data_IF_715408383602
#
_entry.id   IF_715408383602
#
_cell.length_a   1.000
_cell.length_b   1.000
_cell.length_c   1.000
_cell.angle_alpha   90.00
_cell.angle_beta   90.00
_cell.angle_gamma   90.00
#
_symmetry.space_group_name_H-M   'P 1'
#
loop_
_entity.id
_entity.type
_entity.pdbx_description
1 polymer ?
#
# COMPACT_ATOMS: atom_id res chain seq x y z
N UNK A 1 8.08 -43.19 -49.89
CA UNK A 1 8.23 -42.05 -48.55
C UNK A 1 6.89 -42.09 -48.00
N UNK A 2 6.98 -42.46 -46.87
CA UNK A 2 5.40 -42.76 -46.26
C UNK A 2 4.99 -41.45 -46.24
N UNK A 3 3.85 -41.86 -46.52
CA UNK A 3 2.63 -40.67 -46.88
C UNK A 3 1.77 -40.26 -45.12
N UNK A 4 1.44 -39.23 -45.26
CA UNK A 4 0.97 -38.65 -43.97
C UNK A 4 -0.45 -39.25 -44.22
N UNK A 5 -0.96 -39.90 -43.04
CA UNK A 5 -2.60 -40.36 -42.81
C UNK A 5 -3.58 -39.36 -43.04
N UNK A 6 -4.69 -39.67 -43.58
CA UNK A 6 -5.80 -38.92 -43.24
C UNK A 6 -6.13 -38.65 -41.59
N UNK A 7 -6.52 -39.72 -40.81
CA UNK A 7 -7.02 -39.49 -39.67
C UNK A 7 -5.74 -38.61 -38.84
N UNK A 8 -4.52 -38.67 -39.16
CA UNK A 8 -3.29 -38.63 -38.46
C UNK A 8 -3.16 -36.76 -38.82
N UNK A 9 -4.05 -36.16 -40.00
CA UNK A 9 -4.19 -34.76 -40.07
C UNK A 9 -5.14 -34.07 -39.15
N UNK A 10 -6.41 -35.15 -39.07
CA UNK A 10 -7.76 -34.80 -38.44
C UNK A 10 -7.05 -34.53 -36.84
N UNK A 11 -6.28 -35.41 -36.23
CA UNK A 11 -5.77 -35.57 -34.73
C UNK A 11 -5.23 -34.35 -34.31
N UNK A 12 -3.94 -33.85 -35.53
CA UNK A 12 -3.24 -33.23 -35.59
C UNK A 12 -4.34 -31.51 -35.11
N UNK A 13 -5.14 -31.09 -36.11
CA UNK A 13 -6.09 -30.09 -36.01
C UNK A 13 -6.88 -29.72 -34.91
N UNK A 14 -7.33 -31.67 -34.18
CA UNK A 14 -7.95 -30.82 -32.93
C UNK A 14 -7.51 -30.50 -31.75
N UNK A 15 -5.96 -31.34 -31.75
CA UNK A 15 -5.42 -31.26 -31.16
C UNK A 15 -4.79 -29.58 -30.78
N UNK A 16 -4.44 -28.81 -32.58
CA UNK A 16 -4.25 -27.61 -32.22
C UNK A 16 -5.18 -26.39 -31.76
N UNK A 17 -6.58 -27.01 -32.21
CA UNK A 17 -8.21 -26.44 -31.98
C UNK A 17 -8.19 -26.40 -30.28
N UNK A 18 -8.13 -27.19 -29.63
CA UNK A 18 -8.13 -27.51 -28.12
C UNK A 18 -6.97 -26.69 -27.69
N UNK A 19 -5.78 -26.32 -27.67
CA UNK A 19 -4.31 -25.39 -27.60
C UNK A 19 -5.02 -24.48 -27.63
N UNK A 20 -5.67 -23.58 -28.96
CA UNK A 20 -5.63 -22.34 -29.11
C UNK A 20 -7.47 -21.93 -28.31
N UNK A 21 -8.26 -22.77 -28.01
CA UNK A 21 -8.83 -22.84 -27.33
C UNK A 21 -8.72 -22.25 -25.73
N UNK A 22 -7.11 -23.14 -24.94
CA UNK A 22 -7.18 -22.86 -23.68
C UNK A 22 -6.10 -21.25 -23.42
N UNK A 23 -5.46 -21.71 -24.48
CA UNK A 23 -4.31 -20.24 -24.52
C UNK A 23 -5.41 -18.53 -24.65
N UNK A 24 -6.45 -18.62 -25.32
CA UNK A 24 -7.23 -17.43 -25.12
C UNK A 24 -8.20 -16.91 -24.41
N UNK A 25 -8.64 -18.08 -23.81
CA UNK A 25 -9.38 -17.69 -21.98
C UNK A 25 -8.13 -17.65 -20.93
N UNK A 26 -6.75 -18.30 -20.78
CA UNK A 26 -5.29 -17.41 -20.21
C UNK A 26 -5.27 -16.25 -20.54
N UNK A 27 -5.18 -15.32 -21.61
CA UNK A 27 -4.94 -14.37 -22.10
C UNK A 27 -5.67 -12.91 -21.62
N UNK A 28 -6.82 -13.12 -20.78
CA UNK A 28 -7.47 -12.38 -20.22
C UNK A 28 -7.13 -12.10 -18.94
N UNK A 29 -7.15 -12.59 -17.94
CA UNK A 29 -6.78 -12.62 -16.51
C UNK A 29 -5.33 -12.07 -16.51
N UNK A 30 -4.26 -12.42 -17.21
CA UNK A 30 -3.05 -12.29 -17.37
C UNK A 30 -2.63 -10.67 -17.63
N UNK A 31 -3.74 -9.71 -18.67
CA UNK A 31 -3.93 -8.55 -18.82
C UNK A 31 -4.29 -7.63 -17.81
N UNK A 32 -5.16 -8.21 -17.01
CA UNK A 32 -5.73 -7.07 -15.72
C UNK A 32 -4.61 -7.12 -15.06
N UNK A 33 -4.07 -7.93 -14.60
CA UNK A 33 -3.03 -8.20 -13.46
C UNK A 33 -1.46 -7.62 -13.47
N UNK A 34 -1.41 -7.57 -15.01
CA UNK A 34 -0.58 -6.77 -15.62
C UNK A 34 -0.55 -4.91 -15.50
N UNK A 35 -1.60 -5.05 -15.83
CA UNK A 35 -2.70 -3.63 -15.60
C UNK A 35 -2.52 -2.97 -13.96
N UNK A 36 -2.82 -3.71 -13.26
CA UNK A 36 -2.72 -3.35 -12.02
C UNK A 36 -1.28 -3.37 -11.93
N UNK A 37 -0.39 -4.37 -11.64
CA UNK A 37 1.16 -4.09 -11.74
C UNK A 37 1.51 -2.49 -11.80
N UNK A 38 1.33 -2.65 -13.32
CA UNK A 38 1.36 -0.95 -13.93
C UNK A 38 1.13 -0.12 -12.99
N UNK A 39 0.09 0.02 -12.49
CA UNK A 39 -0.57 1.08 -12.05
C UNK A 39 0.01 1.07 -10.32
N UNK A 40 0.20 0.46 -9.83
CA UNK A 40 0.70 0.09 -8.92
C UNK A 40 2.17 0.61 -8.79
N UNK A 41 3.09 0.61 -9.54
CA UNK A 41 4.67 1.05 -10.08
C UNK A 41 4.35 2.34 -10.54
N UNK A 42 2.98 2.89 -11.28
CA UNK A 42 3.22 4.25 -11.56
C UNK A 42 2.64 4.86 -10.15
N UNK A 43 1.96 4.73 -9.31
CA UNK A 43 1.68 5.27 -7.62
C UNK A 43 3.03 5.51 -7.28
N UNK A 44 4.14 4.18 -7.33
CA UNK A 44 5.59 3.92 -6.14
C UNK A 44 6.26 4.86 -6.63
N UNK A 45 6.65 5.13 -8.14
CA UNK A 45 6.93 6.53 -9.43
C UNK A 45 6.94 7.39 -8.67
N UNK A 46 5.31 7.87 -8.19
CA UNK A 46 5.15 9.48 -7.91
C UNK A 46 5.31 9.97 -7.24
N UNK A 47 5.37 9.04 -6.08
CA UNK A 47 5.84 9.09 -4.52
C UNK A 47 7.43 9.50 -4.73
N UNK A 48 8.29 8.91 -5.63
CA UNK A 48 9.39 9.19 -5.61
C UNK A 48 9.77 10.35 -6.23
N UNK A 49 9.00 10.57 -7.60
CA UNK A 49 8.89 12.06 -8.67
C UNK A 49 8.49 12.85 -6.85
N UNK A 50 7.67 13.15 -6.01
CA UNK A 50 7.39 13.75 -4.77
C UNK A 50 8.71 14.11 -4.13
N UNK A 51 9.18 13.32 -3.82
CA UNK A 51 10.63 13.16 -2.87
C UNK A 51 11.65 13.82 -3.82
N UNK A 52 12.09 13.95 -5.37
CA UNK A 52 12.69 14.44 -6.15
C UNK A 52 12.18 16.16 -6.18
N UNK A 53 11.13 16.30 -6.28
CA UNK A 53 10.40 17.56 -6.05
C UNK A 53 11.50 18.15 -5.25
N UNK A 54 10.90 17.57 -3.93
CA UNK A 54 11.19 17.76 -2.67
C UNK A 54 12.68 18.44 -2.72
N UNK A 55 13.54 17.52 -3.05
CA UNK A 55 15.15 17.68 -3.47
C UNK A 55 15.69 18.87 -4.11
N UNK A 56 14.46 19.04 -4.84
CA UNK A 56 15.03 19.95 -6.60
C UNK A 56 14.50 21.30 -5.77
N UNK A 57 14.22 21.58 -4.18
CA UNK A 57 13.08 22.64 -3.99
C UNK A 57 12.50 23.42 -5.06
N UNK A 58 11.58 23.01 -6.13
CA UNK A 58 11.50 23.33 -6.92
C UNK A 58 10.44 24.69 -6.90
N UNK A 59 11.43 25.75 -7.10
CA UNK A 59 10.51 27.27 -6.63
C UNK A 59 9.30 27.74 -8.17
N UNK A 60 8.75 26.70 -9.06
CA UNK A 60 8.19 27.11 -9.69
C UNK A 60 6.65 27.27 -9.44
N UNK A 61 6.90 26.52 -7.85
CA UNK A 61 4.93 26.12 -7.14
C UNK A 61 5.43 27.22 -5.92
N UNK A 62 4.96 28.30 -6.01
CA UNK A 62 4.33 29.65 -4.95
C UNK A 62 2.98 29.05 -4.08
N UNK A 63 3.42 29.18 -2.61
CA UNK A 63 1.84 29.05 -2.16
C UNK A 63 1.69 30.47 -1.67
N UNK A 64 0.13 29.86 -1.83
CA UNK A 64 -0.74 31.22 -1.80
C UNK A 64 -0.38 32.00 -0.36
N UNK A 65 -0.44 31.08 0.23
CA UNK A 65 -0.30 31.24 1.95
C UNK A 65 0.97 30.33 2.55
N UNK A 66 1.89 30.82 3.39
CA UNK A 66 3.46 30.20 4.19
C UNK A 66 4.04 30.29 2.77
N UNK A 67 5.29 29.20 3.33
CA UNK A 67 6.39 28.87 2.48
C UNK A 67 6.55 27.68 2.40
N UNK A 68 7.10 27.11 0.95
CA UNK A 68 7.14 25.92 0.51
C UNK A 68 7.88 25.15 1.37
N UNK A 69 7.56 24.38 2.09
CA UNK A 69 8.31 23.39 3.27
C UNK A 69 8.57 21.98 2.84
N UNK A 70 7.47 21.42 1.56
CA UNK A 70 7.96 20.33 1.23
C UNK A 70 6.86 19.79 -0.23
N UNK A 71 7.11 18.32 -0.36
CA UNK A 71 5.64 17.85 -1.46
C UNK A 71 5.67 16.58 -0.80
N UNK A 72 4.69 16.28 -0.84
CA UNK A 72 3.63 15.31 -0.84
C UNK A 72 2.84 14.31 -1.81
N UNK A 73 2.17 13.33 -1.34
CA UNK A 73 0.97 12.45 -2.45
C UNK A 73 -0.10 12.19 -1.28
N UNK A 74 -0.79 12.56 -1.27
CA UNK A 74 -2.23 12.26 -0.40
C UNK A 74 -2.84 11.42 -1.32
N UNK A 75 -3.43 10.00 -0.33
CA UNK A 75 -4.28 9.60 -0.69
C UNK A 75 -5.65 9.85 -0.09
N UNK A 76 -6.93 9.39 -0.40
CA UNK A 76 -8.50 9.56 0.53
C UNK A 76 -9.32 8.31 -0.17
N UNK A 77 -9.71 7.64 1.09
CA UNK A 77 -10.56 6.48 0.41
C UNK A 77 -11.61 7.09 0.17
N UNK A 78 -12.26 8.34 0.55
CA UNK A 78 -13.20 8.92 0.14
C UNK A 78 -13.18 10.31 -1.51
N UNK A 79 -12.12 9.27 -2.21
CA UNK A 79 -11.84 9.78 -3.34
C UNK A 79 -10.73 8.79 -4.47
N UNK A 80 -11.55 7.53 -4.10
CA UNK A 80 -10.80 6.18 -4.51
C UNK A 80 -10.44 6.32 -5.94
N UNK A 81 -10.53 7.36 -7.22
CA UNK A 81 -10.25 6.82 -8.43
C UNK A 81 -9.12 7.74 -8.56
N UNK A 82 -8.56 8.35 -7.28
CA UNK A 82 -7.82 9.81 -7.98
C UNK A 82 -7.01 9.71 -6.53
N UNK A 83 -5.55 10.03 -6.78
CA UNK A 83 -4.75 10.68 -5.68
C UNK A 83 -4.36 12.24 -5.96
N UNK A 84 -3.27 13.01 -4.77
CA UNK A 84 -3.14 14.01 -5.06
C UNK A 84 -1.56 14.34 -5.06
N UNK A 85 -1.10 14.82 -5.78
CA UNK A 85 0.35 15.37 -5.60
C UNK A 85 0.52 16.66 -5.36
N UNK A 86 0.77 17.14 -4.27
CA UNK A 86 0.91 18.63 -3.63
C UNK A 86 2.12 19.02 -2.84
N UNK A 87 1.89 20.43 -3.10
CA UNK A 87 2.95 20.90 -2.22
C UNK A 87 2.56 21.65 -0.70
N UNK A 88 3.39 21.57 0.53
CA UNK A 88 3.44 21.71 1.46
C UNK A 88 3.83 22.88 1.91
N UNK A 89 2.81 24.03 2.45
CA UNK A 89 3.15 25.49 2.41
C UNK A 89 2.92 26.01 3.50
N UNK A 90 2.62 24.76 4.86
CA UNK A 90 2.07 25.34 6.62
C UNK A 90 2.83 24.59 7.46
N UNK A 91 3.62 23.78 6.72
CA UNK A 91 4.62 22.53 7.60
C UNK A 91 4.08 21.57 8.23
N UNK A 92 2.64 21.66 8.15
CA UNK A 92 1.95 20.03 8.93
C UNK A 92 1.47 18.96 8.35
N UNK A 93 2.46 18.51 7.45
CA UNK A 93 3.39 17.10 7.08
C UNK A 93 1.77 16.84 6.78
N UNK A 94 0.66 17.24 6.49
CA UNK A 94 -0.20 16.67 5.73
C UNK A 94 -1.17 17.55 5.26
N UNK A 95 -1.64 16.97 3.92
CA UNK A 95 -2.56 17.82 2.92
C UNK A 95 -3.53 18.70 3.71
N UNK A 96 -3.97 19.82 3.62
CA UNK A 96 -4.68 20.56 3.61
C UNK A 96 -5.22 21.36 2.37
N UNK A 97 -6.51 21.21 1.98
CA UNK A 97 -7.42 21.78 0.82
C UNK A 97 -7.56 23.60 1.44
N UNK A 98 -6.69 24.01 0.60
CA UNK A 98 -6.42 25.55 0.62
C UNK A 98 -5.55 26.09 1.47
N UNK A 99 -5.27 25.23 1.86
CA UNK A 99 -3.55 26.04 2.21
C UNK A 99 -2.39 25.16 1.49
N UNK A 100 -2.52 24.02 0.74
CA UNK A 100 -1.96 23.64 0.00
C UNK A 100 -2.10 23.52 -1.25
N UNK A 101 -0.90 23.31 -1.98
CA UNK A 101 -1.25 24.11 -3.55
C UNK A 101 -0.88 22.66 -3.99
N UNK A 102 -1.99 22.08 -4.93
CA UNK A 102 -2.18 20.84 -5.80
C UNK A 102 -1.27 21.32 -6.94
N UNK A 103 -0.40 20.78 -6.79
CA UNK A 103 0.88 20.33 -8.18
C UNK A 103 -0.04 19.90 -8.88
N UNK A 104 -0.50 18.43 -8.35
CA UNK A 104 -1.36 18.01 -9.71
C UNK A 104 -2.43 16.70 -9.58
N UNK A 105 -3.51 16.74 -9.59
CA UNK A 105 -4.61 15.01 -9.40
C UNK A 105 -4.21 14.49 -10.27
N UNK A 106 -3.89 12.70 -9.73
CA UNK A 106 -3.60 12.03 -10.84
C UNK A 106 -4.73 11.04 -10.66
N UNK A 107 -5.62 10.45 -11.45
CA UNK A 107 -6.96 9.95 -11.94
C UNK A 107 -5.86 8.62 -11.85
N UNK A 108 -6.62 7.09 -11.30
CA UNK A 108 -6.10 5.60 -11.79
C UNK A 108 -6.61 5.09 -12.99
N UNK A 109 -5.98 4.45 -14.10
CA UNK A 109 -6.49 3.84 -15.26
C UNK A 109 -7.70 3.58 -14.92
N UNK A 110 -8.84 3.20 -15.68
CA UNK A 110 -9.86 3.15 -15.65
C UNK A 110 -9.79 1.81 -15.30
N UNK A 111 -10.86 1.15 -14.11
CA UNK A 111 -11.55 0.04 -13.82
C UNK A 111 -10.66 -0.53 -12.82
N UNK A 112 -9.56 0.19 -12.13
CA UNK A 112 -9.22 -0.01 -10.75
C UNK A 112 -9.56 1.65 -9.83
N UNK A 113 -9.42 0.86 -8.57
CA UNK A 113 -9.55 2.25 -7.36
C UNK A 113 -9.01 1.29 -5.84
N UNK A 114 -9.27 2.60 -5.10
CA UNK A 114 -7.85 2.65 -4.09
C UNK A 114 -9.53 1.76 -3.21
N UNK A 115 -8.89 0.82 -2.61
CA UNK A 115 -10.05 -0.34 -2.00
C UNK A 115 -9.08 0.39 -0.53
N UNK A 116 -8.42 0.58 0.43
CA UNK A 116 -7.83 1.03 1.80
C UNK A 116 -6.94 1.58 1.42
N UNK A 117 -6.60 2.36 2.40
CA UNK A 117 -5.55 3.35 2.92
C UNK A 117 -5.72 3.37 4.11
N UNK A 118 -4.28 3.51 4.77
CA UNK A 118 -3.57 3.66 6.29
C UNK A 118 -2.45 4.15 6.35
N UNK A 119 -2.38 5.16 7.38
CA UNK A 119 -3.50 6.10 8.10
C UNK A 119 -4.77 6.23 7.05
N UNK A 120 -5.80 7.00 7.42
CA UNK A 120 -7.02 7.27 6.41
C UNK A 120 -7.35 8.75 6.74
N UNK A 121 -7.16 10.06 6.24
CA UNK A 121 -6.34 9.91 4.99
C UNK A 121 -5.35 9.93 5.24
N UNK A 122 -3.97 8.83 3.95
CA UNK A 122 -2.74 8.88 4.14
C UNK A 122 -1.58 10.31 3.36
N UNK A 123 -1.25 10.89 3.89
CA UNK A 123 -0.19 11.53 3.24
C UNK A 123 1.08 11.69 3.16
N UNK A 124 1.88 11.29 2.27
CA UNK A 124 3.13 10.67 2.58
C UNK A 124 4.24 12.24 1.58
N UNK A 125 4.52 13.07 2.94
CA UNK A 125 5.52 13.94 2.90
C UNK A 125 7.02 14.27 3.40
N UNK A 126 7.90 14.89 2.54
CA UNK A 126 9.08 14.87 1.88
C UNK A 126 9.37 16.53 1.84
N UNK A 127 10.35 16.60 2.56
CA UNK A 127 10.57 17.84 3.71
C UNK A 127 12.57 18.22 3.54
N UNK A 128 12.85 19.27 2.61
CA UNK A 128 14.21 19.03 2.14
C UNK A 128 14.84 19.92 3.31
N UNK A 129 16.33 19.77 3.35
CA UNK A 129 17.32 19.90 2.12
C UNK A 129 17.57 18.36 2.12
N UNK A 130 17.47 17.24 2.64
CA UNK A 130 17.06 16.12 3.17
C UNK A 130 16.06 15.51 3.42
N UNK A 131 15.57 14.82 2.07
CA UNK A 131 14.27 14.65 2.37
C UNK A 131 14.06 13.63 3.14
N UNK A 132 13.38 14.08 4.63
CA UNK A 132 13.13 13.48 5.28
C UNK A 132 11.45 12.68 5.52
N UNK A 133 10.75 11.56 5.68
CA UNK A 133 9.73 11.51 5.39
C UNK A 133 8.86 11.28 6.22
N UNK A 134 7.49 11.84 6.04
CA UNK A 134 6.61 11.93 6.95
C UNK A 134 5.50 11.49 6.64
N UNK A 135 4.80 10.73 7.34
CA UNK A 135 3.34 9.76 7.20
C UNK A 135 2.44 10.56 8.05
N UNK A 136 1.25 10.53 7.46
CA UNK A 136 0.20 11.47 8.26
C UNK A 136 -0.37 10.91 9.69
N UNK A 137 -0.69 11.71 10.52
CA UNK A 137 -0.82 11.53 11.90
C UNK A 137 0.58 11.11 12.34
N UNK A 138 2.16 11.09 12.24
CA UNK A 138 3.13 10.78 12.87
C UNK A 138 2.89 9.21 12.76
N UNK A 139 2.53 8.52 11.59
CA UNK A 139 2.61 6.54 11.75
C UNK A 139 4.46 6.33 11.02
N UNK A 140 4.58 5.42 11.43
CA UNK A 140 5.89 4.75 11.42
C UNK A 140 5.48 3.94 9.51
N UNK A 141 4.50 3.92 9.43
CA UNK A 141 4.15 3.51 7.84
C UNK A 141 2.60 3.54 7.39
N UNK A 142 2.72 3.81 5.89
CA UNK A 142 1.48 3.79 5.07
C UNK A 142 1.38 2.90 4.28
N UNK A 143 0.40 2.34 4.14
CA UNK A 143 -0.50 1.25 3.38
C UNK A 143 -1.65 1.81 2.00
N UNK A 144 -1.00 1.15 0.90
CA UNK A 144 -2.49 1.70 -0.11
C UNK A 144 -2.39 -0.14 -0.50
N UNK A 145 -4.09 -0.58 -0.78
CA UNK A 145 -4.42 -1.31 -1.44
C UNK A 145 -4.86 -0.76 -2.78
N UNK A 146 -4.65 -1.24 -3.79
CA UNK A 146 -5.21 -0.89 -5.14
C UNK A 146 -5.90 -2.82 -5.45
N UNK A 147 -6.96 -2.05 -6.03
CA UNK A 147 -8.05 -3.42 -6.68
C UNK A 147 -8.81 -2.93 -7.87
N UNK A 148 -8.86 -4.12 -8.44
CA UNK A 148 -10.28 -3.33 -9.47
C UNK A 148 -11.43 -3.34 -8.90
N UNK A 149 -12.11 -2.20 -9.84
CA UNK A 149 -13.39 -1.81 -8.96
C UNK A 149 -14.39 -2.98 -8.21
N UNK A 150 -14.49 -4.08 -9.23
CA UNK A 150 -15.41 -4.87 -8.57
C UNK A 150 -14.80 -5.94 -7.60
N UNK A 151 -13.52 -5.35 -7.50
CA UNK A 151 -13.37 -6.21 -6.67
C UNK A 151 -13.68 -6.26 -4.77
N UNK A 152 -14.25 -7.73 -4.16
CA UNK A 152 -14.45 -7.51 -3.17
C UNK A 152 -13.39 -8.01 -2.32
N UNK A 153 -12.87 -6.59 -1.31
CA UNK A 153 -12.09 -7.03 -0.46
C UNK A 153 -12.71 -7.82 1.12
N UNK A 154 -12.56 -8.51 1.57
CA UNK A 154 -13.30 -9.36 2.59
C UNK A 154 -11.91 -9.22 3.42
N UNK A 155 -12.23 -8.13 4.65
CA UNK A 155 -11.45 -7.91 5.84
C UNK A 155 -11.70 -8.79 7.14
N UNK A 156 -11.05 -10.22 7.73
CA UNK A 156 -11.39 -10.43 8.63
C UNK A 156 -10.76 -9.86 9.96
N UNK A 157 -11.48 -8.75 10.62
CA UNK A 157 -10.80 -8.24 11.95
C UNK A 157 -11.14 -9.23 12.71
N UNK A 158 -9.31 -9.83 13.49
CA UNK A 158 -9.26 -10.76 14.80
C UNK A 158 -8.72 -10.08 15.67
N UNK A 159 -9.77 -9.62 16.45
CA UNK A 159 -9.27 -9.26 18.07
C UNK A 159 -8.23 -10.46 19.06
N UNK A 160 -7.20 -10.42 19.48
CA UNK A 160 -6.24 -10.94 20.22
C UNK A 160 -5.91 -10.42 21.69
N UNK A 161 -7.48 -10.50 22.45
CA UNK A 161 -7.03 -10.39 23.51
C UNK A 161 -6.33 -10.97 24.67
N UNK A 162 -4.94 -10.71 25.03
CA UNK A 162 -4.26 -12.11 25.50
C UNK A 162 -3.19 -12.43 25.19
N UNK A 163 -1.80 -12.39 26.84
CA UNK A 163 -0.81 -13.26 26.83
C UNK A 163 -1.23 -14.23 26.04
N UNK A 164 -0.18 -14.68 25.01
CA UNK A 164 0.21 -15.82 24.15
C UNK A 164 1.05 -16.66 24.95
N UNK A 165 1.03 -17.44 25.64
CA UNK A 165 2.95 -18.20 26.28
C UNK A 165 3.18 -18.90 25.16
N UNK A 166 4.16 -18.18 24.87
CA UNK A 166 5.31 -19.04 23.95
C UNK A 166 5.41 -18.13 22.29
N UNK A 167 4.49 -17.44 22.49
CA UNK A 167 4.97 -15.59 21.35
C UNK A 167 5.75 -14.53 22.28
N UNK A 168 7.13 -15.10 21.53
CA UNK A 168 8.06 -13.57 21.59
C UNK A 168 8.04 -13.30 20.23
N UNK A 169 8.04 -12.42 20.10
CA UNK A 169 8.12 -11.51 19.23
C UNK A 169 9.89 -11.17 18.68
N UNK A 170 10.05 -12.24 17.30
CA UNK A 170 11.32 -12.35 17.10
C UNK A 170 12.46 -10.79 16.98
N UNK A 171 11.60 -9.83 17.27
CA UNK A 171 12.18 -8.45 16.92
C UNK A 171 11.86 -7.56 18.02
N UNK A 172 11.25 -7.85 19.30
CA UNK A 172 10.92 -7.04 20.24
C UNK A 172 11.71 -6.96 21.62
N UNK A 173 12.93 -6.23 20.94
CA UNK A 173 14.29 -5.76 22.36
C UNK A 173 13.72 -4.48 22.98
N UNK A 174 12.56 -3.82 23.24
CA UNK A 174 12.01 -3.70 24.56
C UNK A 174 12.00 -3.76 25.39
N UNK A 175 12.89 -2.92 26.52
CA UNK A 175 12.49 -3.33 27.68
C UNK A 175 11.06 -3.49 28.23
N UNK A 176 10.80 -4.67 28.85
CA UNK A 176 9.20 -4.87 29.62
C UNK A 176 8.33 -4.04 30.05
N UNK A 177 9.04 -2.58 30.25
CA UNK A 177 8.38 -1.73 30.82
C UNK A 177 7.56 -0.20 30.00
N UNK A 178 6.13 -0.09 30.32
CA UNK A 178 5.79 1.22 30.06
C UNK A 178 6.11 2.25 31.17
N UNK A 179 7.39 2.71 30.38
CA UNK A 179 8.04 3.62 31.18
C UNK A 179 7.84 5.09 31.60
N UNK A 180 6.60 5.63 30.84
CA UNK A 180 6.10 6.68 30.87
C UNK A 180 3.96 6.34 30.82
N UNK A 181 3.75 6.39 31.97
CA UNK A 181 2.07 6.64 32.28
C UNK A 181 1.46 7.68 31.25
N UNK A 182 2.01 8.34 30.39
CA UNK A 182 1.37 9.55 29.82
C UNK A 182 1.80 9.34 28.18
N UNK A 183 2.45 8.29 27.78
CA UNK A 183 2.18 7.42 26.59
C UNK A 183 1.78 6.42 26.23
N UNK A 184 0.17 7.05 25.42
CA UNK A 184 -0.65 5.60 26.11
C UNK A 184 -0.42 5.18 24.55
N UNK A 185 0.13 5.33 23.70
CA UNK A 185 0.62 4.43 22.59
C UNK A 185 2.03 4.55 22.23
N UNK A 186 2.26 3.12 22.16
CA UNK A 186 3.93 2.78 21.53
C UNK A 186 3.83 2.08 20.44
N UNK A 187 3.81 3.10 19.06
CA UNK A 187 3.61 2.25 17.70
C UNK A 187 4.90 1.29 17.84
N UNK A 188 4.79 -0.03 18.24
CA UNK A 188 5.75 -1.25 17.67
C UNK A 188 6.20 -0.84 16.12
N UNK A 189 7.49 -1.20 15.53
CA UNK A 189 7.56 -1.13 14.53
C UNK A 189 6.92 -2.13 13.29
N UNK A 190 5.99 -0.81 12.74
CA UNK A 190 5.08 -2.09 11.87
C UNK A 190 5.98 -2.10 10.72
N UNK A 191 6.26 -3.76 10.41
CA UNK A 191 6.20 -3.78 8.55
C UNK A 191 5.49 -4.79 8.39
N UNK A 192 5.08 -4.40 7.54
CA UNK A 192 3.70 -5.54 6.90
C UNK A 192 4.77 -6.64 6.03
N UNK A 193 4.90 -8.00 6.41
CA UNK A 193 5.27 -9.07 6.25
C UNK A 193 4.72 -9.38 4.90
N UNK A 194 5.43 -9.79 3.80
CA UNK A 194 4.95 -9.95 2.81
C UNK A 194 3.90 -11.71 3.20
N UNK A 195 2.72 -12.09 2.46
CA UNK A 195 2.36 -12.90 3.14
C UNK A 195 3.11 -14.46 2.82
N UNK A 196 3.09 -15.15 3.75
CA UNK A 196 3.83 -16.12 4.02
C UNK A 196 3.90 -17.23 3.06
N UNK A 197 5.10 -18.14 2.43
CA UNK A 197 4.97 -18.73 1.34
C UNK A 197 4.21 -19.86 1.38
N UNK A 198 3.72 -20.12 2.73
CA UNK A 198 2.16 -20.91 2.85
C UNK A 198 0.68 -20.07 2.65
N UNK A 199 0.43 -19.04 2.51
CA UNK A 199 -0.68 -18.31 2.23
C UNK A 199 -0.35 -17.15 1.70
N UNK A 200 -0.13 -16.80 0.10
CA UNK A 200 0.12 -15.92 -0.37
C UNK A 200 -0.92 -14.76 -0.86
N UNK A 201 -2.23 -15.19 -0.73
CA UNK A 201 -3.68 -14.34 -0.69
C UNK A 201 -4.01 -13.69 0.66
N UNK A 202 -3.01 -13.84 1.82
CA UNK A 202 -3.43 -13.40 3.28
C UNK A 202 -2.28 -12.21 3.65
N UNK A 203 -2.94 -11.06 3.41
CA UNK A 203 -2.41 -9.83 3.77
C UNK A 203 -2.21 -9.95 5.47
N UNK A 204 -0.99 -10.15 6.28
CA UNK A 204 -1.26 -9.84 7.92
C UNK A 204 -0.36 -8.59 8.27
N UNK A 205 -1.47 -7.37 8.50
CA UNK A 205 -1.26 -6.64 9.16
C UNK A 205 -1.51 -6.73 10.77
N UNK A 206 0.13 -6.68 11.29
CA UNK A 206 0.31 -6.78 12.66
C UNK A 206 0.37 -5.12 12.99
N UNK A 207 -0.68 -4.64 13.90
CA UNK A 207 -0.30 -3.45 14.65
C UNK A 207 -0.43 -3.62 16.08
N UNK A 208 0.12 -3.00 16.59
CA UNK A 208 0.50 -3.31 18.39
C UNK A 208 -0.02 -1.91 18.92
N UNK A 209 -1.54 -2.11 18.85
CA UNK A 209 -1.59 -1.04 20.38
C UNK A 209 -1.18 -1.33 21.78
N UNK A 210 -0.47 -0.73 22.34
CA UNK A 210 -0.39 -0.97 23.98
C UNK A 210 -1.29 0.15 24.52
N UNK A 211 -2.11 -0.17 24.76
CA UNK A 211 -3.14 0.40 25.67
C UNK A 211 -2.43 -0.51 27.46
N UNK A 212 -1.56 0.86 27.91
CA UNK A 212 -1.03 0.44 29.36
C UNK A 212 -2.32 0.98 30.00
N UNK A 213 -3.35 0.27 30.36
CA UNK A 213 -4.28 0.33 31.65
C UNK A 213 -4.56 -0.85 32.25
N UNK A 214 -3.95 -0.39 34.05
CA UNK A 214 -4.00 -1.62 34.83
C UNK A 214 -5.13 -2.89 34.42
N UNK A 215 -5.19 -3.79 34.48
CA UNK A 215 -3.35 -4.87 34.52
C UNK A 215 -3.05 -4.86 33.53
N UNK A 216 -2.39 -4.40 33.42
CA UNK A 216 -1.27 -4.54 32.11
C UNK A 216 -1.68 -5.46 31.15
N UNK A 217 -2.39 -5.32 30.18
CA UNK A 217 -2.42 -6.48 29.65
C UNK A 217 -1.97 -5.84 27.91
N UNK A 218 -1.56 -6.71 27.54
CA UNK A 218 -1.30 -6.64 25.77
C UNK A 218 -2.32 -7.13 24.95
N UNK A 219 -2.64 -5.93 24.26
CA UNK A 219 -3.71 -6.75 22.87
C UNK A 219 -2.36 -6.48 21.88
N UNK A 220 -2.81 -7.41 20.94
CA UNK A 220 -2.27 -7.60 19.27
C UNK A 220 -3.54 -7.55 18.78
N UNK A 221 -3.42 -6.52 17.69
CA UNK A 221 -4.94 -6.92 16.37
C UNK A 221 -3.80 -7.49 15.43
N UNK A 222 -3.91 -8.26 15.06
CA UNK A 222 -3.69 -9.11 13.52
C UNK A 222 -4.99 -9.11 12.73
N UNK A 223 -4.91 -8.07 11.99
CA UNK A 223 -6.25 -8.16 10.70
C UNK A 223 -5.56 -9.41 9.67
N UNK A 224 -6.21 -10.40 9.49
CA UNK A 224 -5.93 -10.79 8.23
C UNK A 224 -6.76 -11.04 7.05
N UNK A 225 -6.11 -10.31 5.97
CA UNK A 225 -7.46 -9.64 4.46
C UNK A 225 -6.85 -10.97 3.65
N UNK A 226 -7.91 -11.78 3.64
CA UNK A 226 -8.16 -12.12 2.08
C UNK A 226 -8.34 -11.73 0.86
N UNK A 227 -7.73 -11.82 0.51
CA UNK A 227 -7.88 -11.08 -1.11
C UNK A 227 -8.07 -11.76 -2.07
N UNK A 228 -9.48 -11.58 -2.50
CA UNK A 228 -10.07 -12.91 -3.61
C UNK A 228 -9.90 -12.43 -5.08
N UNK A 229 -9.52 -11.56 -5.01
CA UNK A 229 -8.85 -10.32 -6.77
C UNK A 229 -7.39 -10.21 -6.60
N UNK A 230 -6.92 -9.68 -7.57
CA UNK A 230 -5.80 -9.01 -7.59
C UNK A 230 -5.35 -8.00 -7.25
N UNK A 231 -4.95 -7.98 -6.16
CA UNK A 231 -4.59 -6.83 -5.32
C UNK A 231 -3.68 -5.96 -5.66
N UNK A 232 -2.75 -5.04 -5.49
CA UNK A 232 -1.62 -4.34 -5.18
C UNK A 232 -1.59 -3.43 -3.94
N UNK A 233 -0.42 -4.08 -3.37
CA UNK A 233 -0.15 -3.31 -2.37
C UNK A 233 1.03 -2.50 -2.19
N UNK A 234 0.82 -1.21 -1.81
CA UNK A 234 1.86 -0.37 -1.59
C UNK A 234 2.32 0.00 -0.42
N UNK A 235 3.79 -0.59 0.26
CA UNK A 235 3.76 -0.30 1.92
C UNK A 235 5.01 1.11 1.50
N UNK A 236 4.82 2.39 2.20
CA UNK A 236 5.87 3.41 2.66
C UNK A 236 5.93 3.06 3.75
N UNK A 237 7.45 3.62 3.88
CA UNK A 237 8.05 3.18 5.32
C UNK A 237 8.13 4.86 5.66
N UNK A 238 8.28 5.22 6.52
CA UNK A 238 8.97 6.67 7.12
C UNK A 238 10.83 7.18 7.58
N UNK A 239 10.98 5.47 6.52
CA UNK A 239 12.47 5.58 6.46
C UNK A 239 12.57 5.78 4.90
N UNK A 240 11.52 6.29 3.88
CA UNK A 240 11.74 6.87 2.51
C UNK A 240 11.80 4.94 1.78
N UNK A 241 11.56 4.10 2.62
CA UNK A 241 11.28 2.39 1.87
C UNK A 241 9.97 2.33 1.08
N UNK A 242 10.04 2.04 -0.17
CA UNK A 242 8.53 2.17 -0.73
C UNK A 242 8.65 0.87 -1.58
N UNK A 243 8.09 -0.02 -1.19
CA UNK A 243 7.75 -1.51 -1.77
C UNK A 243 5.81 -1.78 -2.24
N UNK A 244 6.38 -2.41 -3.07
CA UNK A 244 5.09 -2.72 -4.75
C UNK A 244 4.77 -4.18 -4.07
N UNK A 245 3.90 -5.16 -3.20
CA UNK A 245 3.70 -6.48 -3.30
C UNK A 245 2.34 -6.99 -4.17
#
# INVERSE_FOLDING_TARGET
MKGFTLIELVIVTVIIAIISGITMVSWRTTRESLALDREAYVIAQNIRGAMNSALRADESISCSSGNLSGYGVHFDSSAPDSYILFAECNDTNEYQAGQDEVVRTINFEQGFELKRVRPDPLSVTFSPPEPSVSISGGNASGIIVLAPQNAVIVGYEYWHTGDVPGHQNPRANHPPYCVDPNQAQINCFDFPFPASQSDPNVLYDQYCTINCSPPNRWSQEIVKIPLYSPTRIISVSAKGVIEVQ
#
